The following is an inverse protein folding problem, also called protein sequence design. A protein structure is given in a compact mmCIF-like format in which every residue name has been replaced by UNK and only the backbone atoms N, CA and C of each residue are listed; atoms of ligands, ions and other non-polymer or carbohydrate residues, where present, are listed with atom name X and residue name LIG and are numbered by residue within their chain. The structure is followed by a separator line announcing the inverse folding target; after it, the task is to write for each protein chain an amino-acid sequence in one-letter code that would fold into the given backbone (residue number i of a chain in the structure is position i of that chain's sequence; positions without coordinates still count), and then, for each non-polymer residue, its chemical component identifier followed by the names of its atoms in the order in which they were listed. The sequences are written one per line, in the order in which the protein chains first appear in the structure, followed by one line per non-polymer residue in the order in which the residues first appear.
data_IF_933561958945
#
_entry.id   IF_933561958945
#
_cell.length_a   1.000
_cell.length_b   1.000
_cell.length_c   1.000
_cell.angle_alpha   90.00
_cell.angle_beta   90.00
_cell.angle_gamma   90.00
#
_symmetry.space_group_name_H-M   'P 1'
#
loop_
_entity.id
_entity.type
_entity.pdbx_description
1 polymer ?
#
# COMPACT_ATOMS: atom_id res chain seq x y z
N UNK A 1 -4.25 40.12 -24.17
CA UNK A 1 -3.62 39.45 -22.29
C UNK A 1 -3.92 38.23 -21.90
N UNK A 2 -3.10 37.50 -22.38
CA UNK A 2 -3.99 36.28 -21.64
C UNK A 2 -3.26 35.98 -20.27
N UNK A 3 -4.14 35.56 -19.21
CA UNK A 3 -3.56 35.23 -17.91
C UNK A 3 -3.26 34.04 -17.70
N UNK A 4 -1.38 33.57 -17.58
CA UNK A 4 -1.59 32.42 -17.36
C UNK A 4 -1.28 31.93 -15.40
N UNK A 5 -2.55 31.72 -15.40
CA UNK A 5 -2.45 31.26 -13.88
C UNK A 5 -2.16 29.79 -13.65
N UNK A 6 -0.87 30.80 -12.63
CA UNK A 6 -0.09 29.10 -12.06
C UNK A 6 -1.31 28.19 -12.00
N UNK A 7 -1.35 26.54 -12.22
CA UNK A 7 -1.73 26.11 -11.71
C UNK A 7 -1.33 25.82 -10.42
N UNK A 8 -1.87 25.76 -9.12
CA UNK A 8 -1.37 25.95 -8.10
C UNK A 8 -1.58 23.80 -7.47
N UNK A 9 -0.90 23.36 -7.87
CA UNK A 9 -1.17 22.13 -7.01
C UNK A 9 -1.65 22.24 -5.84
N UNK A 10 -2.05 21.74 -5.37
CA UNK A 10 -2.41 21.30 -3.66
C UNK A 10 -1.72 20.43 -3.66
N UNK A 11 -0.32 20.37 -2.54
CA UNK A 11 0.14 19.97 -2.09
C UNK A 11 -0.60 18.25 -1.28
N UNK A 12 -0.78 17.73 -2.38
CA UNK A 12 -1.81 16.52 -2.00
C UNK A 12 -1.05 16.08 -0.40
N UNK A 13 -2.08 16.05 0.46
CA UNK A 13 -1.59 15.55 1.64
C UNK A 13 -1.04 13.55 1.76
N UNK A 14 -0.41 13.29 2.92
CA UNK A 14 0.40 12.42 3.06
C UNK A 14 -0.75 11.25 2.24
N UNK A 15 -1.79 11.11 3.10
CA UNK A 15 -2.91 10.40 3.15
C UNK A 15 -3.25 10.28 1.66
N UNK A 16 -3.71 11.50 1.04
CA UNK A 16 -3.88 11.19 -0.17
C UNK A 16 -2.72 10.39 -1.36
N UNK A 17 -1.73 10.54 -1.01
CA UNK A 17 -0.61 9.98 -2.10
C UNK A 17 -0.75 9.09 -1.44
N UNK A 18 -0.85 8.15 -0.30
CA UNK A 18 -0.75 6.59 0.30
C UNK A 18 -1.82 6.10 -0.94
N UNK A 19 -3.32 6.72 -0.26
CA UNK A 19 -4.64 5.78 -1.28
C UNK A 19 -4.70 6.56 -2.79
N UNK A 20 -3.60 7.56 -2.86
CA UNK A 20 -3.42 6.94 -4.70
C UNK A 20 -2.57 6.12 -5.09
N UNK A 21 -1.44 5.73 -4.54
CA UNK A 21 -0.58 4.40 -4.46
C UNK A 21 -0.94 3.80 -4.36
N UNK A 22 -1.99 3.27 -3.48
CA UNK A 22 -2.98 2.41 -2.91
C UNK A 22 -4.02 1.78 -3.68
N UNK A 23 -4.70 2.99 -4.68
CA UNK A 23 -5.21 2.59 -5.89
C UNK A 23 -4.35 2.16 -7.16
N UNK A 24 -3.56 2.99 -7.39
CA UNK A 24 -2.67 2.29 -8.16
C UNK A 24 -1.84 1.06 -8.09
N UNK A 25 -1.24 0.91 -6.69
CA UNK A 25 -0.82 -0.53 -6.67
C UNK A 25 -1.73 -2.16 -6.68
N UNK A 26 -2.93 -1.33 -6.24
CA UNK A 26 -4.05 -2.08 -6.32
C UNK A 26 -4.39 -2.69 -7.94
N UNK A 27 -4.57 -1.75 -8.91
CA UNK A 27 -4.55 -1.61 -10.05
C UNK A 27 -3.42 -1.98 -11.45
N UNK A 28 -2.48 -1.46 -10.46
CA UNK A 28 -1.47 -2.23 -11.40
C UNK A 28 -1.10 -3.64 -11.04
N UNK A 29 -0.60 -4.25 -12.53
CA UNK A 29 -1.12 -5.33 -13.00
C UNK A 29 0.68 -6.08 -12.17
N UNK A 30 0.02 -7.42 -11.65
CA UNK A 30 1.39 -8.05 -10.14
C UNK A 30 2.86 -8.02 -11.28
N UNK A 31 3.97 -7.34 -10.53
CA UNK A 31 4.82 -7.20 -11.71
C UNK A 31 5.17 -8.65 -11.51
N UNK A 32 5.53 -9.23 -12.93
CA UNK A 32 6.33 -10.08 -13.29
C UNK A 32 7.72 -10.29 -12.85
N UNK A 33 8.63 -11.20 -13.16
CA UNK A 33 9.96 -10.99 -12.59
C UNK A 33 10.63 -10.62 -14.12
N UNK A 34 10.84 -9.59 -14.08
CA UNK A 34 11.56 -8.99 -15.47
C UNK A 34 12.89 -9.28 -15.75
N UNK A 35 13.89 -9.01 -16.54
CA UNK A 35 15.09 -8.65 -16.88
C UNK A 35 15.78 -8.14 -16.13
N UNK A 36 15.08 -7.01 -15.82
CA UNK A 36 15.52 -5.26 -14.98
C UNK A 36 16.23 -5.63 -13.62
N UNK A 37 17.08 -5.06 -13.52
CA UNK A 37 17.07 -5.11 -11.81
C UNK A 37 15.95 -4.01 -10.92
N UNK A 38 15.70 -3.02 -11.93
CA UNK A 38 14.23 -1.65 -11.22
C UNK A 38 13.08 -2.86 -11.32
N UNK A 39 12.65 -4.06 -12.16
CA UNK A 39 11.37 -4.98 -12.51
C UNK A 39 11.74 -5.73 -10.56
N UNK A 40 13.25 -6.37 -10.91
CA UNK A 40 13.32 -7.15 -10.15
C UNK A 40 13.02 -6.49 -8.11
N UNK A 41 13.29 -5.27 -8.04
CA UNK A 41 13.42 -4.38 -7.00
C UNK A 41 11.70 -4.06 -6.79
N UNK A 42 11.36 -3.80 -7.60
CA UNK A 42 9.34 -3.90 -7.50
C UNK A 42 8.72 -5.10 -7.05
N UNK A 43 9.24 -6.21 -7.62
CA UNK A 43 9.00 -7.79 -7.22
C UNK A 43 9.24 -7.99 -5.74
N UNK A 44 10.52 -7.60 -5.46
CA UNK A 44 10.78 -7.58 -3.98
C UNK A 44 10.33 -6.92 -2.86
N UNK A 45 9.91 -5.56 -3.37
CA UNK A 45 8.88 -4.85 -2.45
C UNK A 45 7.57 -4.93 -2.50
N UNK A 46 7.34 -5.87 -3.54
CA UNK A 46 5.60 -5.76 -3.53
C UNK A 46 5.17 -7.70 -2.58
N UNK A 47 6.45 -8.20 -2.62
CA UNK A 47 6.42 -9.42 -1.91
C UNK A 47 6.48 -9.48 -0.48
N UNK A 48 7.67 -8.72 -0.27
CA UNK A 48 8.21 -8.27 1.24
C UNK A 48 6.62 -7.15 1.69
N UNK A 49 6.52 -6.81 1.21
CA UNK A 49 4.95 -5.65 1.85
C UNK A 49 3.98 -6.76 1.91
N UNK A 50 3.32 -7.92 0.78
CA UNK A 50 2.42 -8.74 0.94
C UNK A 50 2.43 -9.59 2.01
N UNK A 51 3.50 -10.00 2.42
CA UNK A 51 3.88 -11.09 3.79
C UNK A 51 3.85 -10.39 4.51
N UNK A 52 4.01 -8.79 4.89
CA UNK A 52 4.06 -8.29 5.92
C UNK A 52 2.79 -7.79 6.23
N UNK A 53 1.72 -7.04 4.84
CA UNK A 53 0.56 -6.90 5.35
C UNK A 53 -0.21 -8.57 5.56
N UNK A 54 -0.07 -9.52 5.17
CA UNK A 54 -0.89 -10.98 5.30
C UNK A 54 -0.44 -11.44 7.06
N UNK A 55 1.44 -10.86 7.83
CA UNK A 55 1.16 -11.55 8.71
C UNK A 55 1.15 -10.25 9.52
N UNK A 56 0.76 -9.39 9.78
CA UNK A 56 0.12 -8.35 10.35
C UNK A 56 -1.46 -8.79 10.36
N UNK A 57 -2.03 -9.07 9.16
CA UNK A 57 -3.77 -9.18 9.50
C UNK A 57 -3.52 -10.37 10.38
N UNK A 58 -3.21 -11.73 9.78
CA UNK A 58 -3.08 -12.84 10.93
C UNK A 58 -3.00 -12.60 12.34
N UNK A 59 -1.69 -11.72 13.08
CA UNK A 59 -1.44 -11.39 14.36
C UNK A 59 -2.91 -10.40 14.72
N UNK A 60 -3.35 -9.86 13.81
CA UNK A 60 -4.03 -9.01 14.28
C UNK A 60 -5.69 -9.67 14.48
N UNK A 61 -5.95 -10.62 13.41
CA UNK A 61 -7.24 -11.31 13.67
C UNK A 61 -6.84 -12.53 14.87
N UNK A 62 -5.78 -12.43 15.35
CA UNK A 62 -5.30 -13.85 16.35
C UNK A 62 -5.71 -12.96 17.80
N UNK A 63 -5.04 -11.84 17.82
CA UNK A 63 -5.38 -10.50 18.82
C UNK A 63 -6.72 -10.77 19.02
N UNK A 64 -7.39 -9.97 17.78
CA UNK A 64 -8.92 -9.85 18.38
C UNK A 64 -9.56 -11.64 18.78
N UNK A 65 -9.64 -12.80 18.15
CA UNK A 65 -9.84 -13.51 18.77
C UNK A 65 -9.18 -14.31 20.15
N UNK A 66 -7.95 -13.86 20.78
CA UNK A 66 -7.19 -13.66 22.30
C UNK A 66 -8.26 -13.01 23.06
N UNK A 67 -8.26 -11.83 22.58
CA UNK A 67 -9.37 -10.72 23.28
C UNK A 67 -10.76 -11.39 23.39
N UNK A 68 -11.08 -12.01 22.43
CA UNK A 68 -12.68 -12.53 22.34
C UNK A 68 -12.81 -13.41 23.43
N UNK A 69 -11.86 -14.26 23.61
CA UNK A 69 -11.93 -15.17 24.34
C UNK A 69 -11.70 -15.20 25.85
N UNK A 70 -10.79 -14.33 26.14
CA UNK A 70 -10.97 -13.45 27.23
C UNK A 70 -11.46 -12.67 28.17
N UNK A 71 -12.29 -12.63 27.12
CA UNK A 71 -14.01 -11.49 27.37
C UNK A 71 -15.11 -12.39 27.84
N UNK A 72 -14.73 -13.60 27.57
CA UNK A 72 -16.11 -14.61 27.57
C UNK A 72 -15.27 -15.50 29.06
N UNK A 73 -14.42 -15.64 29.64
CA UNK A 73 -13.80 -16.69 30.64
C UNK A 73 -13.67 -15.69 31.93
#
# INVERSE_FOLDING_TARGET
MSAIRPAVHPSATIDQRVRQLGTTIRWAPAPLWGTSTSEHARYAIYLAGSILGWTLAGLAIAAVVGRALGLLG
#
